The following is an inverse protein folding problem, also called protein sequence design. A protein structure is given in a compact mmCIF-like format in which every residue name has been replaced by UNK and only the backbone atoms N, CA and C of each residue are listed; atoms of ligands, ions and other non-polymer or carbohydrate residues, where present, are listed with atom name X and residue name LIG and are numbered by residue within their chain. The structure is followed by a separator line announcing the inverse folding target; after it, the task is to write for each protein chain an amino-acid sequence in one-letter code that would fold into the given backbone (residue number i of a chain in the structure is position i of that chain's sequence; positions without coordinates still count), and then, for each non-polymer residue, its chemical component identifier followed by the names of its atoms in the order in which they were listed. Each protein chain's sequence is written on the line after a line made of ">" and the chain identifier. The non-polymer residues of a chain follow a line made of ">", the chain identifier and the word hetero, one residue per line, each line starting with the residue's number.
data_IF_961217893715
#
_entry.id   IF_961217893715
#
_cell.length_a   1.000
_cell.length_b   1.000
_cell.length_c   1.000
_cell.angle_alpha   90.00
_cell.angle_beta   90.00
_cell.angle_gamma   90.00
#
_symmetry.space_group_name_H-M   'P 1'
#
loop_
_entity.id
_entity.type
_entity.pdbx_description
1 polymer ?
#
# COMPACT_ATOMS: atom_id res chain seq x y z
N UNK A 1 -5.41 -9.73 -16.45
CA UNK A 1 -6.03 -10.38 -15.26
C UNK A 1 -5.46 -9.79 -13.97
N UNK A 2 -6.02 -8.71 -13.50
CA UNK A 2 -5.51 -8.10 -12.24
C UNK A 2 -6.44 -6.97 -11.80
N UNK A 3 -5.92 -6.02 -11.06
CA UNK A 3 -6.78 -4.89 -10.60
C UNK A 3 -6.73 -4.81 -9.07
N UNK A 4 -7.67 -5.48 -8.44
CA UNK A 4 -7.72 -5.47 -6.95
C UNK A 4 -6.43 -6.04 -6.38
N UNK A 5 -5.99 -5.53 -5.26
CA UNK A 5 -4.74 -6.04 -4.64
C UNK A 5 -5.01 -6.54 -3.22
N UNK A 6 -4.51 -7.69 -2.86
CA UNK A 6 -4.76 -8.21 -1.49
C UNK A 6 -3.57 -9.03 -1.00
N UNK A 7 -2.96 -8.63 0.08
CA UNK A 7 -1.81 -9.40 0.62
C UNK A 7 -2.28 -10.18 1.86
N UNK A 8 -2.32 -11.49 1.74
CA UNK A 8 -2.78 -12.32 2.88
C UNK A 8 -4.16 -11.86 3.38
N UNK A 9 -4.70 -12.59 4.31
CA UNK A 9 -6.06 -12.26 4.84
C UNK A 9 -5.99 -11.08 5.82
N UNK A 10 -4.84 -10.50 6.03
CA UNK A 10 -4.75 -9.36 6.99
C UNK A 10 -4.53 -8.05 6.25
N UNK A 11 -3.77 -8.05 5.19
CA UNK A 11 -3.52 -6.78 4.44
C UNK A 11 -4.38 -6.74 3.18
N UNK A 12 -5.12 -5.68 2.99
CA UNK A 12 -5.97 -5.57 1.77
C UNK A 12 -5.71 -4.23 1.07
N UNK A 13 -5.80 -4.22 -0.23
CA UNK A 13 -5.54 -2.94 -0.98
C UNK A 13 -6.48 -2.82 -2.18
N UNK A 14 -6.82 -1.62 -2.56
CA UNK A 14 -7.74 -1.44 -3.72
C UNK A 14 -7.00 -0.73 -4.86
N UNK A 15 -7.71 -0.15 -5.78
CA UNK A 15 -7.04 0.56 -6.90
C UNK A 15 -8.09 1.31 -7.74
N UNK A 16 -9.00 0.61 -8.35
CA UNK A 16 -10.04 1.29 -9.18
C UNK A 16 -11.41 1.17 -8.49
N UNK A 17 -12.47 1.18 -9.25
CA UNK A 17 -13.82 1.07 -8.65
C UNK A 17 -13.90 -0.14 -7.71
N UNK A 18 -13.04 -1.11 -7.92
CA UNK A 18 -13.07 -2.32 -7.05
C UNK A 18 -12.87 -1.93 -5.59
N UNK A 19 -12.31 -0.78 -5.33
CA UNK A 19 -12.09 -0.35 -3.92
C UNK A 19 -13.42 -0.07 -3.22
N UNK A 20 -14.51 -0.06 -3.94
CA UNK A 20 -15.83 0.20 -3.28
C UNK A 20 -16.35 -1.07 -2.63
N UNK A 21 -16.67 -2.07 -3.41
CA UNK A 21 -17.17 -3.34 -2.83
C UNK A 21 -16.14 -3.92 -1.88
N UNK A 22 -14.88 -3.72 -2.16
CA UNK A 22 -13.81 -4.25 -1.27
C UNK A 22 -13.77 -3.44 0.03
N UNK A 23 -13.45 -2.17 -0.06
CA UNK A 23 -13.38 -1.33 1.17
C UNK A 23 -14.69 -1.44 1.95
N UNK A 24 -15.79 -1.63 1.27
CA UNK A 24 -17.09 -1.75 1.97
C UNK A 24 -17.20 -3.10 2.67
N UNK A 25 -16.97 -4.18 1.96
CA UNK A 25 -17.04 -5.52 2.59
C UNK A 25 -16.13 -5.57 3.82
N UNK A 26 -14.91 -5.15 3.67
CA UNK A 26 -13.98 -5.17 4.84
C UNK A 26 -14.40 -4.11 5.85
N UNK A 27 -14.93 -3.00 5.39
CA UNK A 27 -15.38 -1.93 6.33
C UNK A 27 -16.28 -2.52 7.42
N UNK A 28 -17.18 -3.39 7.04
CA UNK A 28 -18.07 -4.02 8.06
C UNK A 28 -17.24 -4.65 9.19
N UNK A 29 -16.15 -5.26 8.84
CA UNK A 29 -15.28 -5.88 9.87
C UNK A 29 -13.84 -5.42 9.65
N UNK A 30 -13.62 -4.14 9.63
CA UNK A 30 -12.24 -3.61 9.41
C UNK A 30 -11.70 -3.01 10.70
N UNK A 31 -10.41 -2.80 10.78
CA UNK A 31 -9.81 -2.22 12.00
C UNK A 31 -9.02 -0.95 11.65
N UNK A 32 -7.99 -1.09 10.85
CA UNK A 32 -7.19 0.10 10.46
C UNK A 32 -7.53 0.52 9.02
N UNK A 33 -7.97 1.73 8.83
CA UNK A 33 -8.32 2.19 7.45
C UNK A 33 -7.27 3.17 6.92
N UNK A 34 -6.50 2.76 5.95
CA UNK A 34 -5.46 3.66 5.38
C UNK A 34 -6.09 4.68 4.43
N UNK A 35 -6.73 5.68 4.96
CA UNK A 35 -7.39 6.70 4.09
C UNK A 35 -6.32 7.54 3.37
N UNK A 36 -5.92 7.12 2.19
CA UNK A 36 -4.89 7.90 1.45
C UNK A 36 -5.47 9.23 0.96
N UNK A 37 -5.58 10.19 1.82
CA UNK A 37 -6.16 11.51 1.40
C UNK A 37 -5.18 12.65 1.73
N UNK A 38 -5.11 13.05 2.97
CA UNK A 38 -4.20 14.17 3.33
C UNK A 38 -4.11 14.32 4.86
N UNK A 39 -4.02 15.53 5.36
CA UNK A 39 -3.93 15.73 6.84
C UNK A 39 -2.68 15.04 7.39
N UNK A 40 -1.70 14.81 6.57
CA UNK A 40 -0.45 14.16 7.04
C UNK A 40 -0.77 12.88 7.83
N UNK A 41 0.24 12.27 8.38
CA UNK A 41 0.06 11.04 9.16
C UNK A 41 -0.91 11.28 10.33
N UNK A 42 -2.19 11.19 10.08
CA UNK A 42 -3.18 11.42 11.16
C UNK A 42 -3.63 10.08 11.76
N UNK A 43 -3.89 10.05 13.04
CA UNK A 43 -4.34 8.78 13.67
C UNK A 43 -5.75 8.93 14.24
N UNK A 44 -6.75 8.94 13.38
CA UNK A 44 -8.14 9.08 13.88
C UNK A 44 -8.72 7.71 14.23
N UNK A 45 -10.02 7.60 14.33
CA UNK A 45 -10.63 6.28 14.68
C UNK A 45 -12.15 6.37 14.62
N UNK A 46 -12.70 6.71 13.48
CA UNK A 46 -14.19 6.79 13.37
C UNK A 46 -14.79 5.43 13.74
N UNK A 47 -14.13 4.36 13.35
CA UNK A 47 -14.66 3.00 13.68
C UNK A 47 -13.61 2.19 14.44
N UNK A 48 -12.35 2.52 14.31
CA UNK A 48 -11.29 1.76 15.03
C UNK A 48 -9.96 2.52 14.93
N UNK A 49 -9.29 2.40 13.81
CA UNK A 49 -8.00 3.13 13.64
C UNK A 49 -7.95 3.74 12.24
N UNK A 50 -8.23 5.00 12.12
CA UNK A 50 -8.19 5.65 10.78
C UNK A 50 -6.81 6.24 10.51
N UNK A 51 -6.10 5.70 9.57
CA UNK A 51 -4.74 6.23 9.26
C UNK A 51 -4.83 7.19 8.07
N UNK A 52 -4.17 8.31 8.13
CA UNK A 52 -4.26 9.28 7.00
C UNK A 52 -2.87 9.57 6.42
N UNK A 53 -2.65 9.23 5.19
CA UNK A 53 -1.33 9.51 4.55
C UNK A 53 -1.42 10.79 3.71
N UNK A 54 -0.45 11.65 3.84
CA UNK A 54 -0.46 12.92 3.07
C UNK A 54 -0.25 12.63 1.58
N UNK A 55 -1.24 12.92 0.77
CA UNK A 55 -1.10 12.67 -0.70
C UNK A 55 -0.74 13.97 -1.41
N UNK A 56 -0.34 13.88 -2.66
CA UNK A 56 0.04 15.11 -3.41
C UNK A 56 -0.84 15.26 -4.65
N UNK A 57 -0.51 16.20 -5.50
CA UNK A 57 -1.32 16.42 -6.73
C UNK A 57 -0.41 16.71 -7.93
N UNK A 58 0.35 15.75 -8.35
CA UNK A 58 1.27 15.98 -9.50
C UNK A 58 1.74 14.64 -10.09
N UNK A 59 1.58 14.47 -11.38
CA UNK A 59 2.00 13.18 -12.02
C UNK A 59 1.33 11.99 -11.33
N UNK A 60 1.92 11.46 -10.29
CA UNK A 60 1.30 10.31 -9.58
C UNK A 60 1.67 10.34 -8.10
N UNK A 61 1.92 11.50 -7.57
CA UNK A 61 2.28 11.61 -6.12
C UNK A 61 3.47 10.69 -5.79
N UNK A 62 4.64 11.24 -5.69
CA UNK A 62 5.83 10.40 -5.36
C UNK A 62 5.55 9.60 -4.09
N UNK A 63 5.79 8.31 -4.13
CA UNK A 63 5.54 7.48 -2.92
C UNK A 63 6.84 7.18 -2.18
N UNK A 64 7.89 7.91 -2.46
CA UNK A 64 9.17 7.66 -1.76
C UNK A 64 9.14 8.19 -0.32
N UNK A 65 8.08 8.86 0.05
CA UNK A 65 7.99 9.40 1.44
C UNK A 65 7.12 8.50 2.32
N UNK A 66 6.43 7.55 1.74
CA UNK A 66 5.56 6.65 2.56
C UNK A 66 6.27 5.33 2.82
N UNK A 67 7.56 5.28 2.68
CA UNK A 67 8.29 4.01 2.95
C UNK A 67 8.19 3.65 4.43
N UNK A 68 8.78 4.45 5.28
CA UNK A 68 8.69 4.17 6.74
C UNK A 68 7.24 4.29 7.23
N UNK A 69 6.48 5.16 6.62
CA UNK A 69 5.07 5.31 7.05
C UNK A 69 4.27 4.05 6.70
N UNK A 70 4.39 3.60 5.49
CA UNK A 70 3.63 2.38 5.08
C UNK A 70 3.93 1.20 5.99
N UNK A 71 5.18 0.81 6.08
CA UNK A 71 5.53 -0.37 6.94
C UNK A 71 5.32 -0.05 8.43
N UNK A 72 5.21 1.19 8.79
CA UNK A 72 5.02 1.52 10.23
C UNK A 72 3.53 1.50 10.54
N UNK A 73 2.74 1.89 9.58
CA UNK A 73 1.28 1.89 9.77
C UNK A 73 0.72 0.48 9.53
N UNK A 74 1.12 -0.13 8.45
CA UNK A 74 0.63 -1.51 8.15
C UNK A 74 1.16 -2.49 9.19
N UNK A 75 2.41 -2.41 9.54
CA UNK A 75 2.95 -3.35 10.57
C UNK A 75 2.34 -3.06 11.94
N UNK A 76 2.17 -1.81 12.27
CA UNK A 76 1.56 -1.47 13.58
C UNK A 76 0.14 -2.04 13.68
N UNK A 77 -0.53 -2.20 12.56
CA UNK A 77 -1.91 -2.76 12.58
C UNK A 77 -1.87 -4.29 12.68
N UNK A 78 -0.97 -4.92 11.97
CA UNK A 78 -0.89 -6.40 12.01
C UNK A 78 -0.34 -6.86 13.37
N UNK A 79 0.40 -6.02 14.04
CA UNK A 79 0.96 -6.40 15.36
C UNK A 79 -0.02 -6.09 16.49
N UNK A 80 -1.02 -5.29 16.23
CA UNK A 80 -2.00 -4.95 17.29
C UNK A 80 -3.38 -4.67 16.68
N UNK A 81 -3.43 -3.83 15.68
CA UNK A 81 -4.75 -3.52 15.04
C UNK A 81 -5.43 -4.82 14.62
N UNK A 82 -5.19 -5.27 13.41
CA UNK A 82 -5.82 -6.52 12.94
C UNK A 82 -5.85 -6.54 11.41
N UNK A 83 -6.68 -5.75 10.81
CA UNK A 83 -6.75 -5.71 9.33
C UNK A 83 -6.51 -4.29 8.81
N UNK A 84 -5.62 -4.14 7.87
CA UNK A 84 -5.35 -2.78 7.32
C UNK A 84 -5.71 -2.72 5.84
N UNK A 85 -6.53 -1.78 5.45
CA UNK A 85 -6.92 -1.68 4.01
C UNK A 85 -6.48 -0.34 3.43
N UNK A 86 -5.65 -0.36 2.43
CA UNK A 86 -5.18 0.92 1.81
C UNK A 86 -6.12 1.32 0.67
N UNK A 87 -6.67 2.50 0.75
CA UNK A 87 -7.61 2.95 -0.31
C UNK A 87 -6.83 3.63 -1.45
N UNK A 88 -7.51 3.95 -2.52
CA UNK A 88 -6.82 4.62 -3.66
C UNK A 88 -7.39 6.02 -3.88
N UNK A 89 -6.86 6.76 -4.81
CA UNK A 89 -7.39 8.12 -5.06
C UNK A 89 -7.11 8.57 -6.49
N UNK A 90 -6.88 7.64 -7.39
CA UNK A 90 -6.59 8.01 -8.80
C UNK A 90 -6.52 6.77 -9.69
N UNK A 91 -7.25 5.74 -9.34
CA UNK A 91 -7.22 4.50 -10.17
C UNK A 91 -5.78 4.06 -10.42
N UNK A 92 -4.91 4.27 -9.47
CA UNK A 92 -3.49 3.87 -9.66
C UNK A 92 -3.09 2.82 -8.63
N UNK A 93 -1.93 2.22 -8.79
CA UNK A 93 -1.50 1.18 -7.81
C UNK A 93 -0.72 1.81 -6.66
N UNK A 94 -0.86 3.09 -6.44
CA UNK A 94 -0.14 3.75 -5.33
C UNK A 94 -0.38 3.00 -4.01
N UNK A 95 -1.61 2.64 -3.75
CA UNK A 95 -1.90 1.90 -2.49
C UNK A 95 -1.13 0.57 -2.49
N UNK A 96 -1.16 -0.14 -3.59
CA UNK A 96 -0.42 -1.44 -3.65
C UNK A 96 1.07 -1.18 -3.43
N UNK A 97 1.53 -0.02 -3.75
CA UNK A 97 2.98 0.30 -3.54
C UNK A 97 3.26 0.41 -2.05
N UNK A 98 2.36 0.99 -1.30
CA UNK A 98 2.57 1.09 0.17
C UNK A 98 2.68 -0.32 0.76
N UNK A 99 1.71 -1.16 0.50
CA UNK A 99 1.79 -2.55 1.01
C UNK A 99 3.08 -3.20 0.51
N UNK A 100 3.52 -2.82 -0.66
CA UNK A 100 4.79 -3.39 -1.19
C UNK A 100 5.92 -3.13 -0.18
N UNK A 101 6.02 -1.92 0.31
CA UNK A 101 7.07 -1.61 1.31
C UNK A 101 6.92 -2.54 2.51
N UNK A 102 5.71 -2.71 2.99
CA UNK A 102 5.50 -3.61 4.14
C UNK A 102 6.07 -5.01 3.83
N UNK A 103 5.67 -5.60 2.75
CA UNK A 103 6.20 -6.94 2.39
C UNK A 103 7.72 -6.88 2.18
N UNK A 104 8.24 -5.71 1.96
CA UNK A 104 9.71 -5.59 1.73
C UNK A 104 10.45 -5.49 3.07
N UNK A 105 10.13 -4.51 3.87
CA UNK A 105 10.82 -4.35 5.18
C UNK A 105 10.34 -5.43 6.16
N UNK A 106 9.17 -5.95 5.96
CA UNK A 106 8.63 -6.99 6.89
C UNK A 106 8.91 -8.39 6.34
N UNK A 107 8.62 -8.63 5.09
CA UNK A 107 8.85 -9.98 4.52
C UNK A 107 10.24 -10.05 3.86
N UNK A 108 10.92 -8.95 3.73
CA UNK A 108 12.28 -8.98 3.11
C UNK A 108 12.23 -9.68 1.76
N UNK A 109 11.43 -9.19 0.85
CA UNK A 109 11.35 -9.83 -0.50
C UNK A 109 11.64 -8.81 -1.60
N UNK A 110 12.02 -7.61 -1.24
CA UNK A 110 12.34 -6.56 -2.26
C UNK A 110 11.15 -6.36 -3.21
N UNK A 111 11.17 -5.29 -3.96
CA UNK A 111 10.04 -5.04 -4.91
C UNK A 111 9.95 -6.17 -5.93
N UNK A 112 10.98 -6.96 -6.07
CA UNK A 112 10.94 -8.07 -7.05
C UNK A 112 9.95 -9.15 -6.62
N UNK A 113 10.24 -9.83 -5.54
CA UNK A 113 9.31 -10.90 -5.06
C UNK A 113 8.08 -10.27 -4.43
N UNK A 114 8.22 -9.12 -3.83
CA UNK A 114 7.03 -8.47 -3.21
C UNK A 114 5.99 -8.13 -4.28
N UNK A 115 6.39 -7.39 -5.29
CA UNK A 115 5.43 -7.03 -6.37
C UNK A 115 4.92 -8.30 -7.06
N UNK A 116 5.74 -9.31 -7.15
CA UNK A 116 5.30 -10.57 -7.81
C UNK A 116 4.31 -11.33 -6.92
N UNK A 117 4.33 -11.07 -5.64
CA UNK A 117 3.40 -11.78 -4.72
C UNK A 117 2.10 -10.99 -4.55
N UNK A 118 2.20 -9.72 -4.25
CA UNK A 118 0.97 -8.90 -4.07
C UNK A 118 0.02 -9.07 -5.26
N UNK A 119 0.54 -9.42 -6.40
CA UNK A 119 -0.35 -9.60 -7.60
C UNK A 119 0.43 -10.22 -8.76
N UNK A 120 -0.17 -10.27 -9.91
CA UNK A 120 0.54 -10.88 -11.09
C UNK A 120 1.23 -9.78 -11.90
N UNK A 121 1.89 -10.15 -12.97
CA UNK A 121 2.57 -9.13 -13.81
C UNK A 121 1.56 -8.17 -14.43
N UNK A 122 1.88 -7.57 -15.54
CA UNK A 122 0.93 -6.62 -16.19
C UNK A 122 0.49 -5.54 -15.20
N UNK A 123 1.13 -4.40 -15.23
CA UNK A 123 0.76 -3.31 -14.29
C UNK A 123 2.03 -2.53 -13.89
N UNK A 124 2.55 -1.74 -14.79
CA UNK A 124 3.76 -0.95 -14.46
C UNK A 124 3.42 0.54 -14.34
N UNK A 125 3.81 1.17 -13.26
CA UNK A 125 3.50 2.62 -13.09
C UNK A 125 4.65 3.47 -13.61
N UNK A 126 4.36 4.65 -14.11
CA UNK A 126 5.43 5.53 -14.64
C UNK A 126 6.25 4.79 -15.71
N UNK A 127 7.14 5.51 -16.35
CA UNK A 127 7.99 4.90 -17.40
C UNK A 127 8.89 3.82 -16.80
N UNK A 128 8.52 2.57 -16.94
CA UNK A 128 9.35 1.47 -16.38
C UNK A 128 8.97 0.14 -17.02
N UNK A 129 8.71 0.14 -18.30
CA UNK A 129 8.32 -1.13 -18.98
C UNK A 129 9.56 -1.82 -19.54
N UNK A 130 9.57 -3.13 -19.55
CA UNK A 130 10.75 -3.88 -20.09
C UNK A 130 12.05 -3.33 -19.50
N UNK A 131 12.16 -3.31 -18.20
CA UNK A 131 13.41 -2.80 -17.57
C UNK A 131 13.63 -3.46 -16.20
N UNK A 132 14.83 -3.87 -15.92
CA UNK A 132 15.10 -4.52 -14.59
C UNK A 132 16.22 -3.77 -13.86
N UNK A 133 16.16 -2.47 -13.83
CA UNK A 133 17.21 -1.70 -13.12
C UNK A 133 16.76 -1.38 -11.70
N UNK A 134 15.54 -0.93 -11.54
CA UNK A 134 15.03 -0.61 -10.18
C UNK A 134 15.00 -1.86 -9.30
N UNK A 135 15.91 -1.97 -8.37
CA UNK A 135 15.94 -3.17 -7.49
C UNK A 135 16.68 -2.85 -6.18
N UNK A 136 17.97 -2.67 -6.26
CA UNK A 136 18.74 -2.34 -5.03
C UNK A 136 18.33 -0.98 -4.49
N UNK A 137 17.75 -0.15 -5.32
CA UNK A 137 17.31 1.19 -4.84
C UNK A 137 16.23 1.03 -3.77
N UNK A 138 15.11 0.48 -4.13
CA UNK A 138 14.02 0.27 -3.14
C UNK A 138 14.50 -0.66 -2.02
N UNK A 139 15.33 -1.61 -2.36
CA UNK A 139 15.85 -2.55 -1.30
C UNK A 139 16.52 -1.76 -0.18
N UNK A 140 17.63 -1.13 -0.46
CA UNK A 140 18.34 -0.36 0.60
C UNK A 140 17.46 0.81 1.09
N UNK A 141 16.41 1.12 0.37
CA UNK A 141 15.53 2.26 0.80
C UNK A 141 14.52 1.80 1.85
N UNK A 142 13.89 0.68 1.63
CA UNK A 142 12.86 0.20 2.60
C UNK A 142 13.44 -0.82 3.58
N UNK A 143 14.40 -1.60 3.16
CA UNK A 143 15.00 -2.60 4.08
C UNK A 143 16.17 -1.99 4.85
N UNK A 144 17.28 -1.80 4.20
CA UNK A 144 18.46 -1.21 4.90
C UNK A 144 18.07 0.08 5.63
N UNK A 145 17.40 0.97 4.96
CA UNK A 145 16.99 2.25 5.61
C UNK A 145 15.51 2.20 5.98
#
# INVERSE_FOLDING_TARGET
>A
QGGPVEILPYLFLGSCSHSSDLQGLQACGITAVLNVSASCPNHFEGLFRYKSIPVEDNQMVEISAWFQEAIGFIDWVKNSGGRVLVHSQAGISRSATICLAYLMQSRRVRLDEAFDFVKQRRGVISPNFSFMGQLLQFETQVLCH
#
